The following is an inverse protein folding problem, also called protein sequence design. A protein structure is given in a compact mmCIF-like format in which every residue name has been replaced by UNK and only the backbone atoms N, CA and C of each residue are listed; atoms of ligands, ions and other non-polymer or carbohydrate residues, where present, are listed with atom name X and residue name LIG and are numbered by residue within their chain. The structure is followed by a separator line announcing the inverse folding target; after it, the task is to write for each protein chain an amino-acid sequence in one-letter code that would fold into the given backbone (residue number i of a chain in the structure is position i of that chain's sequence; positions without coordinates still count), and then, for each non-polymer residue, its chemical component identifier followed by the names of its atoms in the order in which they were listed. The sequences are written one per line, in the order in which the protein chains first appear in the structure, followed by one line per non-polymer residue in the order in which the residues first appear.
data_IF_852632512401
#
_entry.id   IF_852632512401
#
_cell.length_a   1.000
_cell.length_b   1.000
_cell.length_c   1.000
_cell.angle_alpha   90.00
_cell.angle_beta   90.00
_cell.angle_gamma   90.00
#
_symmetry.space_group_name_H-M   'P 1'
#
loop_
_entity.id
_entity.type
_entity.pdbx_description
1 polymer ?
#
# COMPACT_ATOMS: atom_id res chain seq x y z
N UNK A 1 -15.18 -4.68 -12.01
CA UNK A 1 -14.32 -3.82 -10.90
C UNK A 1 -13.00 -4.67 -10.77
N UNK A 2 -13.10 -6.12 -10.55
CA UNK A 2 -12.17 -6.99 -9.97
C UNK A 2 -11.00 -6.74 -10.97
N UNK A 3 -11.70 -7.13 -12.30
CA UNK A 3 -10.84 -7.83 -13.32
C UNK A 3 -9.54 -6.42 -13.29
N UNK A 4 -10.29 -5.48 -13.77
CA UNK A 4 -9.51 -4.69 -13.88
C UNK A 4 -8.01 -3.95 -13.36
N UNK A 5 -8.69 -4.01 -11.80
CA UNK A 5 -7.58 -3.98 -11.01
C UNK A 5 -6.30 -5.24 -10.83
N UNK A 6 -6.44 -5.97 -10.90
CA UNK A 6 -5.78 -7.63 -11.44
C UNK A 6 -4.95 -7.13 -12.46
N UNK A 7 -5.88 -6.71 -13.74
CA UNK A 7 -5.39 -6.11 -15.32
C UNK A 7 -4.54 -5.43 -14.78
N UNK A 8 -4.50 -3.97 -14.26
CA UNK A 8 -3.63 -3.00 -14.11
C UNK A 8 -2.16 -3.85 -13.40
N UNK A 9 -2.52 -4.20 -12.42
CA UNK A 9 -1.44 -4.83 -11.25
C UNK A 9 -0.92 -5.67 -12.17
N UNK A 10 -1.21 -6.90 -13.05
CA UNK A 10 -0.35 -7.89 -14.11
C UNK A 10 0.56 -7.09 -15.37
N UNK A 11 -0.44 -6.42 -15.66
CA UNK A 11 0.31 -5.36 -16.65
C UNK A 11 1.27 -4.54 -16.09
N UNK A 12 1.50 -3.63 -15.50
CA UNK A 12 2.74 -3.19 -14.60
C UNK A 12 3.92 -4.17 -14.28
N UNK A 13 3.51 -5.30 -13.35
CA UNK A 13 4.58 -6.35 -13.69
C UNK A 13 4.64 -7.01 -15.16
N UNK A 14 4.12 -7.09 -16.25
CA UNK A 14 4.12 -7.49 -16.92
C UNK A 14 5.39 -6.12 -18.43
N UNK A 15 4.86 -5.42 -18.14
CA UNK A 15 5.77 -3.93 -18.55
C UNK A 15 7.42 -4.39 -18.19
N UNK A 16 7.44 -4.80 -16.71
CA UNK A 16 9.04 -4.88 -16.40
C UNK A 16 9.82 -6.10 -16.53
N UNK A 17 8.73 -6.64 -16.88
CA UNK A 17 9.70 -8.39 -17.62
C UNK A 17 9.71 -8.05 -18.97
N UNK A 18 9.30 -7.09 -19.69
CA UNK A 18 9.46 -6.69 -20.88
C UNK A 18 9.78 -5.95 -21.70
N UNK A 19 10.84 -5.24 -20.79
CA UNK A 19 11.51 -4.09 -21.82
C UNK A 19 12.47 -4.82 -22.06
N UNK A 20 12.29 -4.49 -23.84
CA UNK A 20 13.83 -5.46 -24.69
C UNK A 20 14.68 -4.75 -24.09
N UNK A 21 16.12 -4.71 -23.48
CA UNK A 21 17.35 -4.17 -23.48
C UNK A 21 17.62 -4.01 -24.94
N UNK A 22 17.12 -2.60 -25.60
CA UNK A 22 18.04 -2.55 -26.83
C UNK A 22 19.32 -2.51 -26.47
N UNK A 23 19.81 -3.16 -26.99
CA UNK A 23 21.82 -2.68 -27.25
C UNK A 23 21.73 -1.81 -28.72
N UNK A 24 22.30 -0.36 -27.97
CA UNK A 24 22.55 1.12 -28.54
C UNK A 24 23.81 0.36 -29.03
N UNK A 25 23.60 0.01 -30.39
CA UNK A 25 24.91 -0.11 -31.49
C UNK A 25 26.22 0.97 -31.29
N UNK A 26 27.09 -0.13 -30.81
CA UNK A 26 28.27 0.36 -31.35
C UNK A 26 28.66 0.52 -32.30
N UNK A 27 28.53 2.49 -32.77
CA UNK A 27 29.53 2.53 -33.77
C UNK A 27 30.46 3.88 -33.37
N UNK A 28 32.12 3.45 -33.36
CA UNK A 28 33.07 4.63 -33.86
C UNK A 28 34.08 4.92 -32.87
N UNK A 29 34.56 4.18 -32.18
CA UNK A 29 35.83 4.02 -31.81
C UNK A 29 36.91 3.38 -32.65
N UNK A 30 37.96 4.22 -33.39
CA UNK A 30 38.98 3.81 -33.46
C UNK A 30 40.42 2.51 -33.25
N UNK A 31 40.54 1.93 -33.40
CA UNK A 31 41.70 0.70 -32.55
C UNK A 31 42.95 0.98 -32.64
N UNK A 32 42.99 1.04 -30.88
CA UNK A 32 44.32 1.01 -30.18
C UNK A 32 44.90 -0.55 -30.51
N UNK A 33 45.88 -0.98 -30.43
CA UNK A 33 46.75 -2.31 -30.42
C UNK A 33 46.16 -2.99 -29.48
N UNK A 34 45.86 -4.40 -29.76
CA UNK A 34 45.76 -5.25 -29.54
C UNK A 34 46.83 -6.05 -28.63
N UNK A 35 46.29 -6.14 -27.22
CA UNK A 35 46.92 -7.36 -26.72
C UNK A 35 45.66 -8.59 -26.86
N UNK A 36 46.30 -9.10 -27.33
CA UNK A 36 45.27 -10.67 -27.48
C UNK A 36 45.38 -11.46 -25.64
N UNK A 37 43.94 -10.66 -25.60
CA UNK A 37 43.09 -11.43 -24.14
C UNK A 37 42.12 -11.93 -24.75
N UNK A 38 42.14 -13.38 -25.04
CA UNK A 38 40.56 -14.35 -25.33
C UNK A 38 39.56 -13.70 -24.91
N UNK A 39 38.40 -13.81 -25.42
CA UNK A 39 37.00 -12.99 -25.31
C UNK A 39 36.81 -14.11 -24.27
N UNK A 40 37.24 -13.63 -22.97
CA UNK A 40 36.19 -14.48 -21.92
C UNK A 40 34.49 -13.63 -21.75
N UNK A 41 34.18 -15.01 -22.23
CA UNK A 41 32.41 -14.85 -22.85
C UNK A 41 31.69 -14.46 -21.61
N UNK A 42 30.72 -13.64 -21.74
CA UNK A 42 29.68 -13.24 -20.54
C UNK A 42 29.37 -14.38 -20.55
N UNK A 43 29.93 -14.67 -19.04
CA UNK A 43 28.93 -15.56 -18.32
C UNK A 43 28.07 -14.86 -17.51
N UNK A 44 26.81 -15.12 -18.40
CA UNK A 44 25.19 -15.08 -17.75
C UNK A 44 25.73 -14.65 -16.67
N UNK A 45 25.55 -13.76 -15.70
CA UNK A 45 25.16 -13.69 -13.96
C UNK A 45 23.68 -14.87 -14.05
N UNK A 46 23.80 -15.60 -13.48
CA UNK A 46 22.34 -16.63 -13.43
C UNK A 46 21.52 -16.09 -12.05
N UNK A 47 20.38 -15.77 -11.89
CA UNK A 47 19.50 -14.95 -11.04
C UNK A 47 20.26 -15.67 -9.74
N UNK A 48 20.81 -16.31 -9.41
CA UNK A 48 21.31 -17.23 -8.82
C UNK A 48 22.19 -16.50 -8.01
N UNK A 49 23.45 -16.26 -9.09
CA UNK A 49 24.19 -15.62 -8.58
C UNK A 49 24.20 -14.36 -8.26
N UNK A 50 23.64 -13.17 -8.82
CA UNK A 50 22.83 -12.08 -8.67
C UNK A 50 22.17 -12.38 -6.70
N UNK A 51 21.90 -12.97 -6.55
CA UNK A 51 20.86 -13.27 -5.14
C UNK A 51 22.41 -13.60 -4.21
N UNK A 52 22.97 -14.57 -4.22
CA UNK A 52 23.61 -15.47 -3.37
C UNK A 52 25.37 -14.96 -3.50
N UNK A 53 25.38 -14.39 -4.84
CA UNK A 53 27.12 -13.72 -5.50
C UNK A 53 27.47 -12.29 -4.20
N UNK A 54 26.35 -11.91 -3.69
CA UNK A 54 26.95 -10.54 -2.86
C UNK A 54 27.09 -10.84 -1.46
N UNK A 55 27.35 -11.80 -0.92
CA UNK A 55 27.59 -12.17 0.78
C UNK A 55 26.32 -12.23 1.28
N UNK A 56 26.73 -12.56 2.54
CA UNK A 56 25.63 -12.37 3.78
C UNK A 56 24.89 -11.29 3.80
N UNK A 57 25.20 -10.22 3.52
CA UNK A 57 24.22 -9.37 3.71
C UNK A 57 23.31 -9.10 2.00
N UNK A 58 24.27 -8.65 1.32
CA UNK A 58 23.37 -8.86 -0.22
C UNK A 58 21.99 -9.78 0.10
N UNK A 59 22.21 -10.91 0.44
CA UNK A 59 21.35 -12.08 0.78
C UNK A 59 19.96 -11.85 1.68
N UNK A 60 20.63 -11.14 2.67
CA UNK A 60 19.72 -10.61 3.56
C UNK A 60 19.22 -9.55 2.92
N UNK A 61 19.63 -8.42 2.56
CA UNK A 61 18.87 -7.66 1.77
C UNK A 61 17.38 -7.65 0.65
N UNK A 62 17.90 -9.09 0.20
CA UNK A 62 16.88 -9.13 -1.04
C UNK A 62 15.63 -10.03 -0.14
N UNK A 63 16.41 -10.56 0.87
CA UNK A 63 15.54 -11.48 1.88
C UNK A 63 14.65 -10.55 2.60
N UNK A 64 14.86 -9.31 2.84
CA UNK A 64 14.20 -8.15 3.30
C UNK A 64 12.99 -6.95 2.16
N UNK A 65 13.97 -7.14 1.25
CA UNK A 65 12.98 -7.12 -0.14
C UNK A 65 11.92 -7.65 -0.53
N UNK A 66 11.90 -9.05 -0.32
CA UNK A 66 10.81 -9.93 -0.59
C UNK A 66 9.95 -9.93 0.75
N UNK A 67 10.39 -10.04 1.82
CA UNK A 67 9.21 -9.82 2.73
C UNK A 67 8.74 -8.72 2.81
N UNK A 68 9.10 -7.70 2.27
CA UNK A 68 8.84 -6.41 1.91
C UNK A 68 7.44 -6.39 0.35
N UNK A 69 7.83 -6.84 -0.41
CA UNK A 69 6.34 -7.61 -1.33
C UNK A 69 5.96 -8.46 -0.83
N UNK A 70 6.02 -9.31 -0.07
CA UNK A 70 5.26 -10.50 0.36
C UNK A 70 4.18 -9.49 1.27
N UNK A 71 4.48 -8.57 2.55
CA UNK A 71 3.85 -8.23 2.79
C UNK A 71 3.01 -6.96 2.53
N UNK A 72 3.47 -6.09 1.42
CA UNK A 72 2.71 -4.92 0.55
C UNK A 72 1.68 -5.79 -0.15
N UNK A 73 1.89 -7.21 -0.83
CA UNK A 73 0.59 -7.86 -1.20
C UNK A 73 -0.30 -8.48 -0.38
N UNK A 74 0.27 -8.56 0.80
CA UNK A 74 -1.09 -9.08 2.01
C UNK A 74 -1.21 -7.94 2.41
N UNK A 75 -1.07 -6.57 2.69
CA UNK A 75 -1.96 -5.43 3.11
C UNK A 75 -2.29 -4.85 1.83
N UNK A 76 -2.06 -4.55 0.61
CA UNK A 76 -2.90 -4.47 -0.87
C UNK A 76 -4.17 -5.33 -0.80
N UNK A 77 -4.37 -6.86 -0.23
CA UNK A 77 -5.94 -7.57 -0.26
C UNK A 77 -6.34 -7.54 1.06
N UNK A 78 -5.84 -7.05 1.95
CA UNK A 78 -6.43 -6.82 3.68
C UNK A 78 -6.92 -5.81 2.95
N UNK A 79 -6.24 -4.50 2.57
CA UNK A 79 -7.22 -2.91 2.59
C UNK A 79 -8.19 -2.64 1.13
N UNK A 80 -7.63 -3.83 0.56
CA UNK A 80 -9.09 -4.45 -0.27
C UNK A 80 -10.21 -4.59 0.00
N UNK A 81 -10.21 -5.41 0.52
CA UNK A 81 -11.30 -6.27 1.75
C UNK A 81 -11.70 -5.27 2.73
N UNK A 82 -11.22 -4.20 3.27
CA UNK A 82 -11.16 -3.40 4.19
C UNK A 82 -12.24 -2.46 3.86
N UNK A 83 -11.58 -1.57 2.45
CA UNK A 83 -12.33 -0.11 1.88
C UNK A 83 -13.59 -1.03 0.73
N UNK A 84 -14.58 -1.60 1.26
CA UNK A 84 -15.75 -1.87 0.59
C UNK A 84 -16.84 -1.07 1.34
N UNK A 85 -17.53 -0.56 0.35
CA UNK A 85 -18.82 0.22 0.74
C UNK A 85 -19.83 -0.06 1.75
N UNK A 86 -19.96 -1.78 1.10
CA UNK A 86 -20.41 -2.55 2.27
C UNK A 86 -20.13 -3.37 3.71
N UNK A 87 -18.38 -3.04 3.44
CA UNK A 87 -18.62 -3.05 5.11
C UNK A 87 -18.06 -1.79 5.93
N UNK A 88 -17.90 -0.86 5.34
CA UNK A 88 -18.15 0.80 6.01
C UNK A 88 -19.42 0.94 6.33
N UNK A 89 -20.27 1.01 5.32
CA UNK A 89 -21.83 1.55 5.13
C UNK A 89 -22.65 0.46 4.50
N UNK A 90 -23.22 -0.70 5.28
CA UNK A 90 -24.08 -1.82 4.35
C UNK A 90 -25.60 -0.96 4.57
N UNK A 91 -25.93 -1.33 3.55
CA UNK A 91 -27.28 -0.84 2.63
C UNK A 91 -28.22 -1.23 3.51
N UNK A 92 -28.13 -2.21 4.29
CA UNK A 92 -29.27 -2.88 5.03
C UNK A 92 -29.38 -2.24 5.95
N UNK A 93 -28.02 -1.99 6.92
CA UNK A 93 -28.47 -1.48 8.32
C UNK A 93 -28.78 0.39 8.05
N UNK A 94 -28.44 0.77 7.14
CA UNK A 94 -28.67 2.13 6.85
C UNK A 94 -30.38 2.24 6.43
N UNK A 95 -30.98 1.51 5.91
CA UNK A 95 -32.37 1.17 5.93
C UNK A 95 -32.65 1.19 7.32
N UNK A 96 -32.61 -0.11 7.77
CA UNK A 96 -33.34 -0.98 8.95
C UNK A 96 -33.27 0.43 10.04
N UNK A 97 -31.99 1.09 10.21
CA UNK A 97 -32.13 2.65 11.45
C UNK A 97 -32.90 3.19 10.69
N UNK A 98 -32.64 4.14 9.05
CA UNK A 98 -33.56 5.14 9.01
C UNK A 98 -35.33 4.47 9.04
N UNK A 99 -35.51 3.19 9.00
CA UNK A 99 -36.88 2.93 9.28
C UNK A 99 -37.62 2.90 10.65
N UNK A 100 -36.36 2.47 11.90
CA UNK A 100 -36.88 2.47 13.03
C UNK A 100 -36.84 4.02 13.37
N UNK A 101 -36.04 4.30 13.24
CA UNK A 101 -35.97 6.23 13.23
C UNK A 101 -37.34 7.32 12.83
N UNK A 102 -37.76 6.40 11.54
CA UNK A 102 -39.16 7.39 10.96
C UNK A 102 -40.70 6.62 12.12
N UNK A 103 -40.50 5.20 12.99
CA UNK A 103 -41.09 4.98 13.95
C UNK A 103 -40.81 5.69 14.88
N UNK A 104 -39.88 6.40 15.30
CA UNK A 104 -39.61 7.00 16.71
C UNK A 104 -38.65 5.97 17.91
N UNK A 105 -38.75 5.04 17.60
CA UNK A 105 -37.92 4.08 18.60
C UNK A 105 -36.29 3.75 18.08
N UNK A 106 -35.70 4.27 19.01
CA UNK A 106 -34.27 4.30 18.87
C UNK A 106 -33.55 3.52 19.43
N UNK A 107 -34.28 2.18 20.74
CA UNK A 107 -33.87 1.20 20.95
C UNK A 107 -33.86 0.67 19.82
N UNK A 108 -34.55 0.18 19.07
CA UNK A 108 -34.53 -0.73 18.03
C UNK A 108 -33.57 -0.74 16.96
N UNK A 109 -33.38 0.99 16.64
CA UNK A 109 -32.19 1.23 16.30
C UNK A 109 -31.14 1.18 16.61
N UNK A 110 -30.71 1.27 17.48
CA UNK A 110 -29.30 1.07 18.75
C UNK A 110 -29.01 -1.11 18.77
N UNK A 111 -30.13 -1.31 18.92
CA UNK A 111 -29.82 -3.03 18.88
C UNK A 111 -29.80 -3.12 16.97
N UNK A 112 -30.27 -3.10 15.99
CA UNK A 112 -29.92 -2.89 14.60
C UNK A 112 -28.07 -2.65 14.68
N UNK A 113 -27.62 -1.59 15.37
CA UNK A 113 -26.12 -1.41 15.42
C UNK A 113 -25.46 -2.44 15.92
N UNK A 114 -25.83 -2.95 17.43
CA UNK A 114 -25.12 -3.77 17.86
C UNK A 114 -25.50 -4.81 17.48
N UNK A 115 -26.29 -5.70 16.66
CA UNK A 115 -26.41 -6.78 15.39
C UNK A 115 -25.04 -6.94 14.30
N UNK A 116 -24.68 -5.74 13.98
CA UNK A 116 -23.56 -5.31 12.96
C UNK A 116 -22.58 -4.44 13.41
N UNK A 117 -21.63 -4.71 13.96
CA UNK A 117 -20.28 -3.96 14.20
C UNK A 117 -19.68 -3.84 13.06
N UNK A 118 -19.95 -2.55 12.00
CA UNK A 118 -19.37 -2.05 11.62
C UNK A 118 -18.96 -0.24 11.87
N UNK A 119 -18.31 0.65 11.05
CA UNK A 119 -17.63 1.62 11.42
C UNK A 119 -19.00 2.48 11.04
N UNK A 120 -20.07 2.25 10.76
CA UNK A 120 -21.22 3.07 10.65
C UNK A 120 -22.09 3.21 12.07
N UNK A 121 -22.11 1.67 12.68
CA UNK A 121 -23.14 1.21 13.55
C UNK A 121 -22.06 1.82 14.73
N UNK A 122 -20.97 2.17 14.88
CA UNK A 122 -20.06 2.74 16.04
C UNK A 122 -20.40 3.79 15.57
N UNK A 123 -20.71 4.62 14.83
CA UNK A 123 -20.73 5.77 14.39
C UNK A 123 -22.05 6.34 15.56
N UNK A 124 -22.88 5.77 14.90
CA UNK A 124 -24.44 5.89 15.25
C UNK A 124 -24.82 5.22 16.58
N UNK A 125 -24.22 4.36 17.22
CA UNK A 125 -24.35 3.87 18.47
C UNK A 125 -24.08 5.05 19.46
N UNK A 126 -23.00 5.72 18.73
CA UNK A 126 -22.23 6.58 19.90
C UNK A 126 -23.13 8.02 20.09
N UNK A 127 -24.39 8.24 18.51
CA UNK A 127 -25.19 9.07 18.78
C UNK A 127 -26.13 8.98 19.89
N UNK A 128 -26.25 7.62 19.65
CA UNK A 128 -28.00 7.02 20.07
C UNK A 128 -27.68 6.91 21.93
N UNK A 129 -26.49 6.89 22.69
CA UNK A 129 -26.53 6.56 23.85
C UNK A 129 -26.93 7.48 24.54
N UNK A 130 -26.65 9.02 23.80
CA UNK A 130 -26.98 10.60 24.56
C UNK A 130 -28.06 11.21 23.91
N UNK A 131 -28.85 10.44 23.21
CA UNK A 131 -30.29 10.61 22.91
C UNK A 131 -30.90 11.60 23.73
N UNK A 132 -30.80 11.50 25.60
CA UNK A 132 -31.30 11.89 26.33
C UNK A 132 -30.71 13.45 26.46
N UNK A 133 -29.49 13.89 25.84
CA UNK A 133 -28.92 14.97 26.39
C UNK A 133 -28.79 16.25 25.67
N UNK A 134 -30.05 15.66 24.21
CA UNK A 134 -29.85 17.17 23.28
C UNK A 134 -28.79 17.09 22.18
N UNK A 135 -29.93 17.66 21.58
CA UNK A 135 -28.87 17.21 19.55
C UNK A 135 -27.52 17.82 19.88
N UNK A 136 -27.17 19.03 20.30
CA UNK A 136 -25.50 19.58 20.16
C UNK A 136 -24.57 17.95 20.74
N UNK A 137 -24.90 17.49 22.14
CA UNK A 137 -23.97 16.53 22.57
C UNK A 137 -24.25 15.20 21.66
N UNK A 138 -25.45 14.88 21.19
CA UNK A 138 -25.67 13.87 20.19
C UNK A 138 -24.38 14.17 19.24
N UNK A 139 -24.37 15.78 18.45
CA UNK A 139 -23.72 15.82 16.96
C UNK A 139 -22.22 15.88 17.57
N UNK A 140 -22.09 16.16 18.63
CA UNK A 140 -20.89 16.49 19.20
C UNK A 140 -19.81 14.93 19.73
N UNK A 141 -20.53 13.73 19.99
CA UNK A 141 -20.66 11.94 20.23
C UNK A 141 -20.24 11.72 18.76
N UNK A 142 -21.22 11.78 18.09
CA UNK A 142 -20.87 11.53 16.56
C UNK A 142 -19.79 11.75 16.09
N UNK A 143 -19.50 13.23 15.99
CA UNK A 143 -18.19 14.09 14.97
C UNK A 143 -17.10 13.27 16.14
N UNK A 144 -16.46 13.12 17.17
CA UNK A 144 -15.90 12.23 17.76
C UNK A 144 -15.80 10.75 17.70
N UNK A 145 -16.83 10.40 17.08
CA UNK A 145 -16.85 8.71 16.66
C UNK A 145 -16.31 8.61 15.29
N UNK A 146 -17.12 9.11 14.48
CA UNK A 146 -16.75 9.70 13.37
C UNK A 146 -15.09 9.87 13.30
N UNK A 147 -14.56 10.78 13.72
CA UNK A 147 -13.01 11.22 13.84
C UNK A 147 -12.09 9.54 14.12
N UNK A 148 -12.57 9.26 14.96
CA UNK A 148 -12.05 7.81 15.65
C UNK A 148 -12.20 6.68 14.38
N UNK A 149 -13.10 6.58 14.02
CA UNK A 149 -13.45 5.34 12.73
C UNK A 149 -12.55 5.48 11.67
N UNK A 150 -12.37 7.34 11.35
CA UNK A 150 -11.65 7.63 10.32
C UNK A 150 -10.09 7.11 10.39
N UNK A 151 -9.84 7.52 11.54
CA UNK A 151 -8.51 7.40 11.36
C UNK A 151 -7.86 6.36 11.94
N UNK A 152 -8.53 5.05 12.28
CA UNK A 152 -8.35 4.12 11.96
C UNK A 152 -8.17 3.50 10.69
N UNK A 153 -9.00 3.72 9.95
CA UNK A 153 -9.08 3.59 8.52
C UNK A 153 -7.70 3.86 7.95
N UNK A 154 -7.19 5.26 8.16
CA UNK A 154 -6.23 5.94 7.91
C UNK A 154 -5.39 4.99 8.33
N UNK A 155 -5.01 4.51 9.24
CA UNK A 155 -3.71 3.97 10.05
C UNK A 155 -3.61 2.51 9.20
N UNK A 156 -4.76 1.79 9.05
CA UNK A 156 -4.68 0.76 8.30
C UNK A 156 -3.84 1.28 6.54
N UNK A 157 -4.02 2.00 5.85
CA UNK A 157 -3.81 2.20 4.95
C UNK A 157 -2.02 2.84 5.05
N UNK A 158 -1.79 3.95 6.12
CA UNK A 158 -0.43 3.78 6.41
C UNK A 158 0.56 2.74 5.98
N UNK A 159 0.13 1.90 6.46
CA UNK A 159 1.31 0.59 6.29
C UNK A 159 1.56 0.37 4.85
N UNK A 160 1.12 0.62 3.98
CA UNK A 160 0.82 0.51 2.47
C UNK A 160 2.13 1.64 1.84
N UNK A 161 2.10 2.54 2.54
CA UNK A 161 2.72 4.13 2.50
C UNK A 161 4.28 3.29 2.73
N UNK A 162 4.23 3.09 4.47
CA UNK A 162 5.51 2.53 4.52
C UNK A 162 6.08 1.68 3.63
N UNK A 163 5.50 0.40 3.32
CA UNK A 163 5.98 -0.50 2.72
C UNK A 163 6.81 0.53 1.14
N UNK A 164 5.83 0.96 0.60
CA UNK A 164 6.15 2.04 -0.29
C UNK A 164 7.36 2.83 -0.25
N UNK A 165 7.63 3.01 0.76
CA UNK A 165 8.64 3.97 0.99
C UNK A 165 9.95 3.09 1.62
N UNK A 166 9.94 2.56 1.96
CA UNK A 166 11.13 1.80 2.62
C UNK A 166 11.50 0.33 1.50
N UNK A 167 10.78 0.72 0.58
CA UNK A 167 11.10 -0.47 -0.35
C UNK A 167 12.69 0.04 -1.52
N UNK A 168 12.52 1.22 -1.81
CA UNK A 168 13.44 1.79 -2.55
C UNK A 168 14.81 2.12 -1.47
N UNK A 169 14.49 2.63 -0.61
CA UNK A 169 15.68 2.76 0.58
C UNK A 169 16.80 1.46 0.58
N UNK A 170 16.02 0.28 0.81
CA UNK A 170 16.21 -1.10 0.60
C UNK A 170 17.32 -1.05 -0.27
N UNK A 171 16.46 -0.79 -1.63
CA UNK A 171 17.42 -0.64 -2.77
C UNK A 171 18.48 0.09 -2.63
N UNK A 172 18.60 1.28 -2.85
CA UNK A 172 19.64 2.40 -2.73
C UNK A 172 20.61 1.51 -1.73
N UNK A 173 20.06 1.20 -0.22
CA UNK A 173 21.60 0.04 1.01
C UNK A 173 22.15 -0.84 0.35
N UNK A 174 21.43 -1.59 -0.87
CA UNK A 174 21.88 -2.48 -1.67
C UNK A 174 23.01 -2.00 -2.61
N UNK A 175 22.72 -0.68 -3.16
CA UNK A 175 23.43 0.18 -4.09
C UNK A 175 25.01 0.70 -3.33
N UNK A 176 25.01 1.02 -1.98
CA UNK A 176 25.72 1.42 -1.21
C UNK A 176 26.99 0.03 -0.57
N UNK A 177 26.04 -0.48 -0.96
CA UNK A 177 26.58 -2.27 -0.42
C UNK A 177 27.61 -2.57 -1.59
N UNK A 178 27.53 -2.79 -2.32
CA UNK A 178 27.98 -3.49 -3.75
C UNK A 178 28.85 -2.25 -4.54
N UNK A 179 28.64 -0.90 -3.94
CA UNK A 179 30.04 0.03 -4.35
C UNK A 179 31.08 -0.20 -3.15
N UNK A 180 30.76 -0.15 -2.27
CA UNK A 180 31.97 -0.88 -0.98
C UNK A 180 32.47 -2.22 -1.64
N UNK A 181 31.96 -3.21 -1.50
CA UNK A 181 32.69 -4.35 -1.94
C UNK A 181 33.30 -4.53 -3.47
N UNK A 182 32.77 -2.99 -4.18
CA UNK A 182 33.47 -3.09 -5.32
C UNK A 182 34.45 -2.21 -5.05
N UNK A 183 34.86 -1.27 -4.93
CA UNK A 183 36.59 -0.51 -3.74
C UNK A 183 37.21 -1.05 -3.23
N UNK A 184 36.20 -1.84 -2.62
CA UNK A 184 37.56 -3.13 -1.42
C UNK A 184 37.96 -3.76 -1.77
N UNK A 185 37.72 -4.77 -2.83
CA UNK A 185 38.19 -5.52 -4.25
C UNK A 185 39.58 -4.61 -4.82
N UNK A 186 39.18 -3.13 -5.24
CA UNK A 186 40.18 -2.21 -5.70
C UNK A 186 41.64 -2.74 -4.99
N UNK A 187 41.07 -2.22 -3.77
CA UNK A 187 42.45 -1.61 -2.56
C UNK A 187 43.42 -3.09 -2.42
N UNK A 188 42.86 -4.40 -2.85
CA UNK A 188 43.85 -5.53 -2.27
C UNK A 188 44.69 -5.84 -3.66
N UNK A 189 45.17 -5.00 -4.23
CA UNK A 189 46.43 -4.71 -5.42
C UNK A 189 46.37 -5.73 -6.26
N UNK A 190 45.62 -6.02 -6.63
CA UNK A 190 45.41 -6.89 -8.15
C UNK A 190 43.61 -6.67 -8.47
N UNK A 191 43.47 -5.56 -9.38
CA UNK A 191 41.95 -5.06 -9.78
C UNK A 191 41.51 -5.75 -10.68
N UNK A 192 40.58 -6.84 -10.02
CA UNK A 192 39.53 -7.66 -11.47
C UNK A 192 38.49 -6.96 -11.92
N UNK A 193 38.69 -6.36 -12.76
CA UNK A 193 37.55 -5.63 -13.62
C UNK A 193 36.41 -6.29 -13.65
N UNK A 194 36.18 -7.80 -14.13
CA UNK A 194 35.18 -8.82 -14.18
C UNK A 194 34.36 -8.46 -12.60
N UNK A 195 35.08 -8.69 -11.65
CA UNK A 195 34.77 -8.83 -10.00
C UNK A 195 34.15 -7.72 -9.79
N UNK A 196 34.94 -6.13 -10.42
CA UNK A 196 33.95 -4.92 -9.87
C UNK A 196 32.79 -5.09 -10.67
N UNK A 197 32.64 -5.46 -12.08
CA UNK A 197 31.48 -4.97 -13.06
C UNK A 197 30.38 -6.01 -12.34
N UNK A 198 30.72 -7.24 -11.77
CA UNK A 198 29.62 -8.13 -11.32
C UNK A 198 29.51 -7.19 -9.66
N UNK A 199 29.76 -7.12 -9.38
CA UNK A 199 29.74 -6.15 -7.83
C UNK A 199 28.74 -4.96 -7.96
N UNK A 200 29.10 -4.40 -9.10
CA UNK A 200 28.36 -2.88 -9.79
C UNK A 200 26.80 -3.45 -10.04
N UNK A 201 26.64 -4.52 -11.20
CA UNK A 201 25.72 -5.15 -11.48
C UNK A 201 24.56 -5.10 -10.60
N UNK A 202 24.89 -6.16 -8.99
CA UNK A 202 23.94 -6.53 -8.26
C UNK A 202 23.73 -5.42 -7.82
N UNK A 203 24.23 -4.63 -7.22
CA UNK A 203 23.86 -2.80 -6.92
C UNK A 203 22.93 -2.45 -7.50
N UNK A 204 23.03 -2.49 -8.66
CA UNK A 204 21.58 -1.97 -9.47
C UNK A 204 20.35 -2.73 -10.11
N UNK A 205 20.82 -4.28 -9.72
CA UNK A 205 19.65 -5.14 -9.53
C UNK A 205 19.21 -4.92 -8.45
N UNK A 206 19.47 -4.78 -7.23
CA UNK A 206 18.77 -4.80 -5.68
C UNK A 206 18.09 -3.33 -5.83
N UNK A 207 18.37 -1.93 -6.57
CA UNK A 207 17.84 -0.99 -6.83
C UNK A 207 16.36 -1.00 -7.65
N UNK A 208 16.89 -1.74 -8.64
CA UNK A 208 15.91 -1.83 -10.14
C UNK A 208 14.50 -3.11 -9.21
N UNK A 209 14.75 -3.93 -8.56
CA UNK A 209 14.01 -4.69 -7.27
C UNK A 209 13.18 -3.65 -6.56
N UNK A 210 13.89 -2.68 -5.54
CA UNK A 210 13.35 -1.86 -4.94
C UNK A 210 12.34 -1.29 -5.59
N UNK A 211 13.00 -0.18 -6.22
CA UNK A 211 11.58 0.33 -7.30
C UNK A 211 10.51 -0.35 -7.97
N UNK A 212 10.49 -1.61 -8.34
CA UNK A 212 10.05 -2.82 -8.46
C UNK A 212 8.91 -2.98 -7.79
N UNK A 213 8.98 -3.03 -6.40
CA UNK A 213 7.74 -3.02 -5.32
C UNK A 213 7.31 -1.36 -5.11
N UNK A 214 7.90 -0.93 -4.97
CA UNK A 214 7.53 0.82 -4.72
C UNK A 214 6.60 1.10 -5.56
N UNK A 215 6.83 1.27 -7.01
CA UNK A 215 6.10 2.04 -7.81
C UNK A 215 4.27 1.70 -7.44
N UNK A 216 3.92 -0.02 -7.98
CA UNK A 216 2.87 -0.44 -7.45
C UNK A 216 2.06 -0.01 -6.16
N UNK A 217 3.21 0.07 -4.97
CA UNK A 217 2.69 -0.05 -3.46
C UNK A 217 2.30 1.39 -4.02
N UNK A 218 3.04 2.60 -4.22
CA UNK A 218 2.27 4.22 -4.16
C UNK A 218 0.93 4.12 -4.62
N UNK A 219 0.89 3.21 -5.92
CA UNK A 219 -0.24 3.64 -6.83
C UNK A 219 -1.80 3.08 -5.87
N UNK A 220 -0.63 1.91 -5.60
CA UNK A 220 -2.38 1.01 -4.91
C UNK A 220 -2.44 1.93 -3.13
N UNK A 221 -1.77 2.53 -2.74
CA UNK A 221 -2.20 3.58 -1.69
C UNK A 221 -3.25 4.38 -1.66
N UNK A 222 -2.58 5.85 -2.92
CA UNK A 222 -3.49 6.53 -3.08
C UNK A 222 -4.60 5.76 -3.95
N UNK A 223 -4.67 5.08 -4.69
CA UNK A 223 -6.10 4.32 -5.28
C UNK A 223 -6.81 4.19 -3.93
N UNK A 224 -6.34 3.42 -2.94
CA UNK A 224 -7.45 2.89 -1.58
C UNK A 224 -7.54 4.20 -0.91
N UNK A 225 -6.76 5.28 -0.85
CA UNK A 225 -7.06 6.33 0.03
C UNK A 225 -8.18 6.92 -0.32
N UNK A 226 -8.17 7.56 -2.17
CA UNK A 226 -9.10 8.31 -2.94
C UNK A 226 -10.44 7.34 -2.38
N UNK A 227 -10.87 6.18 -1.84
CA UNK A 227 -11.76 5.28 -2.59
C UNK A 227 -12.19 5.43 -0.92
N UNK A 228 -11.35 5.03 0.30
CA UNK A 228 -11.20 5.45 1.00
C UNK A 228 -12.29 7.09 2.17
N UNK A 229 -11.66 7.96 1.41
CA UNK A 229 -11.79 9.28 1.25
C UNK A 229 -13.54 8.91 1.20
N UNK A 230 -13.91 8.50 -0.29
CA UNK A 230 -15.15 8.81 -0.82
C UNK A 230 -16.36 8.24 0.09
N UNK A 231 -16.17 7.28 0.39
CA UNK A 231 -16.77 5.97 1.58
C UNK A 231 -17.25 6.88 2.37
N UNK A 232 -15.89 7.80 3.19
CA UNK A 232 -15.91 8.48 4.57
C UNK A 232 -17.02 9.36 4.38
N UNK A 233 -16.62 10.39 3.15
CA UNK A 233 -17.61 11.56 3.35
C UNK A 233 -19.13 10.94 3.07
N UNK A 234 -19.63 10.11 2.28
CA UNK A 234 -20.76 9.47 2.35
C UNK A 234 -21.52 9.15 3.22
N UNK A 235 -20.70 8.43 4.14
CA UNK A 235 -20.97 8.13 4.93
C UNK A 235 -21.32 9.30 6.62
N UNK A 236 -20.42 10.07 6.73
CA UNK A 236 -20.58 11.40 7.39
C UNK A 236 -21.75 11.71 7.17
N UNK A 237 -22.25 12.07 5.83
CA UNK A 237 -23.52 12.48 5.69
C UNK A 237 -24.78 11.88 5.68
N UNK A 238 -24.75 10.93 5.30
CA UNK A 238 -25.53 9.91 5.74
C UNK A 238 -26.02 9.94 7.04
N UNK A 239 -24.87 9.41 8.22
CA UNK A 239 -24.92 9.95 9.58
C UNK A 239 -25.51 11.15 10.15
N UNK A 240 -25.18 12.55 9.61
CA UNK A 240 -26.06 13.57 9.83
C UNK A 240 -27.25 13.56 8.90
N UNK A 241 -27.87 12.95 8.09
CA UNK A 241 -29.24 12.93 7.89
C UNK A 241 -29.88 12.46 8.76
N UNK A 242 -29.63 10.94 9.45
CA UNK A 242 -29.92 10.31 10.00
C UNK A 242 -30.39 11.06 11.87
N UNK A 243 -29.45 11.61 11.82
CA UNK A 243 -29.38 12.39 13.09
C UNK A 243 -30.58 13.22 12.93
N UNK A 244 -30.76 14.16 12.10
CA UNK A 244 -31.43 15.37 11.37
C UNK A 244 -33.24 14.88 11.98
N UNK A 245 -33.37 13.83 11.91
CA UNK A 245 -34.48 12.85 11.97
C UNK A 245 -34.92 12.59 13.58
N UNK A 246 -34.10 12.71 14.13
CA UNK A 246 -34.32 12.92 15.62
C UNK A 246 -34.60 13.75 16.10
N UNK A 247 -33.72 15.08 15.90
CA UNK A 247 -34.43 16.66 15.92
C UNK A 247 -35.81 16.40 15.65
N UNK A 248 -36.83 15.74 14.63
CA UNK A 248 -37.91 16.50 14.23
C UNK A 248 -38.54 15.30 15.01
N UNK A 249 -38.13 14.22 16.17
CA UNK A 249 -39.28 13.28 16.93
C UNK A 249 -38.87 14.10 18.14
N UNK A 250 -37.88 14.75 18.61
CA UNK A 250 -37.98 15.72 19.67
C UNK A 250 -39.11 16.64 19.83
N UNK A 251 -39.26 17.03 18.86
CA UNK A 251 -40.26 18.49 18.86
C UNK A 251 -41.55 17.58 18.44
N UNK A 252 -41.68 16.95 18.21
CA UNK A 252 -43.19 15.88 18.35
C UNK A 252 -43.75 15.63 19.92
N UNK A 253 -42.55 15.23 20.87
CA UNK A 253 -43.00 15.15 22.18
C UNK A 253 -43.00 16.02 23.03
N UNK A 254 -43.17 17.30 22.57
CA UNK A 254 -43.70 18.51 23.33
C UNK A 254 -45.33 18.97 23.02
#
# INVERSE_FOLDING_TARGET
MKKSILATLAAAALLVAAAPVTTYAQDEFAPAPQAQQAPAQPKHSTFYDVLFGSGWLGTLLWLALFGCLGYYIYLAIDCGILVRPSKIMPDALVNNVQAAMKEGDVVKALQFCENEPTPMSNILSAGFIHVEEGFDVISSAVDAAADLEIERIMQHLAWISVCANIAPQLGLLGTVQGMIMAFGNLGTGSPNVGLLATNISQALYTTAGGLTTSIPAVCTYYLYRDKANRIILQMTATTMELIKDLRNVEVVAE
#
